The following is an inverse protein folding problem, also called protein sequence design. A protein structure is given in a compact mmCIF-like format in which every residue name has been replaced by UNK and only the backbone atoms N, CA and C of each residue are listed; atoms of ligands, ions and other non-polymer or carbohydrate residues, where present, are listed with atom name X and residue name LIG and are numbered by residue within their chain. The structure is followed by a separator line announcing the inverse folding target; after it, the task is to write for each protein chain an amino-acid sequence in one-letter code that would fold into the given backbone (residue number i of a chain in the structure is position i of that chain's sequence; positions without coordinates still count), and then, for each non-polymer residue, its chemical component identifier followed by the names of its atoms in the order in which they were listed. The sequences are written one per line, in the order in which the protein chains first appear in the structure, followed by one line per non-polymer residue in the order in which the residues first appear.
data_IF_405570990617
#
_entry.id   IF_405570990617
#
_cell.length_a   1.000
_cell.length_b   1.000
_cell.length_c   1.000
_cell.angle_alpha   90.00
_cell.angle_beta   90.00
_cell.angle_gamma   90.00
#
_symmetry.space_group_name_H-M   'P 1'
#
loop_
_entity.id
_entity.type
_entity.pdbx_description
1 polymer ?
#
# COMPACT_ATOMS: atom_id res chain seq x y z
N UNK A 1 -16.68 -6.27 19.64
CA UNK A 1 -16.65 -4.48 19.06
C UNK A 1 -14.90 -4.73 18.88
N UNK A 2 -14.85 -4.41 17.94
CA UNK A 2 -13.51 -4.03 17.30
C UNK A 2 -13.13 -2.54 17.76
N UNK A 3 -11.81 -2.47 18.39
CA UNK A 3 -11.49 -0.91 18.49
C UNK A 3 -11.39 -0.25 17.60
N UNK A 4 -11.42 1.29 17.70
CA UNK A 4 -10.96 2.17 16.56
C UNK A 4 -10.03 1.94 16.03
N UNK A 5 -9.25 2.21 15.01
CA UNK A 5 -8.03 2.51 14.24
C UNK A 5 -7.44 3.73 15.73
N UNK A 6 -6.15 3.72 15.62
CA UNK A 6 -5.77 5.21 16.01
C UNK A 6 -4.29 5.30 15.34
N UNK A 7 -3.42 6.37 15.58
CA UNK A 7 -2.58 7.07 14.41
C UNK A 7 -1.05 6.92 15.02
N UNK A 8 -0.17 6.52 14.72
CA UNK A 8 1.35 6.23 15.43
C UNK A 8 2.18 7.05 14.36
N UNK A 9 2.43 8.27 14.94
CA UNK A 9 3.47 9.00 14.77
C UNK A 9 4.58 9.15 15.01
N UNK A 10 5.34 8.09 16.42
CA UNK A 10 6.13 8.72 16.15
C UNK A 10 7.07 7.11 16.57
N UNK A 11 7.77 7.08 16.76
CA UNK A 11 8.47 5.11 17.01
C UNK A 11 8.05 4.87 18.61
N UNK A 12 8.31 5.60 19.51
CA UNK A 12 7.11 5.35 20.67
C UNK A 12 5.81 4.94 20.68
N UNK A 13 5.14 5.70 19.63
CA UNK A 13 3.76 5.19 19.61
C UNK A 13 3.84 3.65 18.84
N UNK A 14 4.46 2.96 18.29
CA UNK A 14 4.54 1.67 18.19
C UNK A 14 4.78 0.53 18.98
N UNK A 15 5.73 1.16 20.05
CA UNK A 15 5.67 0.75 21.28
C UNK A 15 4.52 0.05 21.79
N UNK A 16 3.81 0.52 21.81
CA UNK A 16 1.60 0.52 22.21
C UNK A 16 1.69 -1.05 21.16
N UNK A 17 1.47 -1.23 20.24
CA UNK A 17 1.10 -2.42 19.97
C UNK A 17 2.08 -3.64 19.37
N UNK A 18 3.78 -3.69 20.04
CA UNK A 18 4.25 -4.41 19.93
C UNK A 18 4.19 -5.38 21.35
N UNK A 19 4.15 -6.76 20.52
CA UNK A 19 3.63 -8.09 21.20
C UNK A 19 4.94 -8.32 22.20
N UNK A 20 4.28 -9.13 23.23
CA UNK A 20 5.30 -9.27 24.40
C UNK A 20 7.05 -10.02 23.52
N UNK A 21 6.43 -10.44 22.47
CA UNK A 21 7.96 -11.18 21.82
C UNK A 21 9.23 -10.40 20.95
N UNK A 22 7.85 -8.72 21.52
CA UNK A 22 9.15 -7.66 20.83
C UNK A 22 9.00 -7.77 18.87
N UNK A 23 7.67 -7.63 18.61
CA UNK A 23 7.23 -8.03 17.57
C UNK A 23 5.95 -6.75 16.66
N UNK A 24 6.19 -6.75 15.60
CA UNK A 24 5.21 -5.77 15.30
C UNK A 24 4.61 -6.42 14.16
N UNK A 25 2.90 -6.74 14.04
CA UNK A 25 2.79 -6.87 12.82
C UNK A 25 2.34 -5.35 11.85
N UNK A 26 2.48 -6.00 10.56
CA UNK A 26 2.25 -5.40 9.64
C UNK A 26 1.21 -5.89 8.13
N UNK A 27 0.35 -4.83 8.04
CA UNK A 27 -0.47 -4.87 7.10
C UNK A 27 0.14 -5.15 5.20
N UNK A 28 0.03 -6.05 4.66
CA UNK A 28 0.25 -5.60 2.95
C UNK A 28 -0.79 -5.79 2.61
N UNK A 29 -0.93 -4.61 1.32
CA UNK A 29 -2.49 -4.49 0.75
C UNK A 29 -2.23 -4.38 -1.26
N UNK A 30 -1.03 -3.82 -1.16
CA UNK A 30 -0.39 -3.94 -2.77
C UNK A 30 0.61 -5.24 -3.06
N UNK A 31 1.85 -4.26 -3.43
CA UNK A 31 2.65 -5.43 -3.55
C UNK A 31 3.53 -6.44 -2.50
N UNK A 32 2.71 -5.63 -1.38
CA UNK A 32 3.71 -6.67 -0.51
C UNK A 32 2.21 -8.10 -0.32
N UNK A 33 1.34 -8.28 -0.73
CA UNK A 33 0.76 -9.17 -0.97
C UNK A 33 1.56 -10.32 -1.60
N UNK A 34 2.19 -10.43 -2.30
CA UNK A 34 3.51 -10.93 -2.85
C UNK A 34 4.25 -11.69 -1.67
N UNK A 35 4.73 -12.38 -0.82
CA UNK A 35 5.44 -12.76 0.22
C UNK A 35 7.74 -12.72 -0.24
N UNK A 36 7.39 -12.73 -1.37
CA UNK A 36 8.69 -12.33 -2.37
C UNK A 36 9.17 -11.08 -2.14
N UNK A 37 8.02 -10.00 -2.54
CA UNK A 37 7.54 -8.43 -2.53
C UNK A 37 8.36 -8.35 -0.84
N UNK A 38 7.14 -8.85 -0.23
CA UNK A 38 6.89 -8.59 1.06
C UNK A 38 8.95 -8.62 2.00
N UNK A 39 9.71 -9.71 1.31
CA UNK A 39 10.79 -10.31 2.05
C UNK A 39 12.00 -9.62 1.62
N UNK A 40 11.93 -8.79 0.21
CA UNK A 40 12.84 -8.04 -0.43
C UNK A 40 12.33 -6.68 0.06
N UNK A 41 11.40 -6.84 1.06
CA UNK A 41 11.16 -5.44 2.19
C UNK A 41 11.69 -5.55 3.35
N UNK A 42 11.13 -6.68 3.57
CA UNK A 42 11.39 -7.20 5.11
C UNK A 42 12.13 -8.53 5.51
N UNK A 43 13.47 -8.48 5.00
CA UNK A 43 14.17 -9.65 5.02
C UNK A 43 13.74 -10.51 6.19
N UNK A 44 14.08 -10.47 7.56
CA UNK A 44 13.49 -11.01 8.57
C UNK A 44 11.98 -10.85 9.09
N UNK A 45 10.92 -11.09 8.13
CA UNK A 45 10.09 -11.39 7.99
C UNK A 45 9.39 -12.35 8.59
N UNK A 46 8.18 -12.75 9.58
CA UNK A 46 7.73 -14.19 10.03
C UNK A 46 6.43 -14.05 9.81
N UNK A 47 5.86 -15.11 9.90
CA UNK A 47 4.16 -15.44 10.08
C UNK A 47 3.55 -14.72 8.79
N UNK A 48 4.03 -14.52 7.67
CA UNK A 48 3.34 -14.65 6.72
C UNK A 48 2.41 -15.07 5.88
N UNK A 49 0.76 -14.66 6.47
CA UNK A 49 -0.39 -15.64 6.58
C UNK A 49 -1.56 -14.40 5.78
N UNK A 50 -2.62 -14.84 4.91
CA UNK A 50 -3.57 -13.92 4.63
C UNK A 50 -4.49 -13.57 6.15
N UNK A 51 -5.20 -12.52 5.51
CA UNK A 51 -5.94 -11.42 6.73
C UNK A 51 -6.88 -10.70 5.86
N UNK A 52 -7.77 -10.31 6.68
CA UNK A 52 -9.35 -9.45 6.36
C UNK A 52 -9.27 -8.24 7.18
N UNK A 53 -9.16 -7.33 6.57
CA UNK A 53 -9.54 -5.77 7.18
C UNK A 53 -10.93 -5.12 6.62
N UNK A 54 -11.58 -4.92 7.83
CA UNK A 54 -12.39 -4.17 7.37
C UNK A 54 -12.52 -2.26 7.38
N UNK A 55 -13.32 -2.16 7.17
CA UNK A 55 -13.86 -0.23 6.80
C UNK A 55 -12.56 0.71 6.15
N UNK A 56 -11.80 -0.26 5.21
CA UNK A 56 -10.83 0.29 4.55
C UNK A 56 -11.20 -0.10 2.87
N UNK A 57 -10.90 0.77 2.05
CA UNK A 57 -10.76 0.75 0.16
C UNK A 57 -9.31 1.11 -0.68
N UNK A 58 -8.83 0.05 -1.30
CA UNK A 58 -7.47 0.46 -1.93
C UNK A 58 -7.68 1.31 -2.88
N UNK A 59 -7.35 2.30 -3.76
CA UNK A 59 -7.28 3.36 -4.38
C UNK A 59 -5.89 3.60 -5.06
N UNK A 60 -5.71 3.41 -6.51
CA UNK A 60 -4.99 3.71 -7.49
C UNK A 60 -4.91 5.18 -7.39
N UNK A 61 -4.62 5.86 -6.10
CA UNK A 61 -4.28 7.25 -6.13
C UNK A 61 -3.31 7.82 -5.61
N UNK A 62 -2.03 7.63 -5.50
CA UNK A 62 -0.80 7.90 -4.93
C UNK A 62 0.18 7.77 -6.13
N UNK A 63 0.86 8.93 -6.17
CA UNK A 63 1.72 9.42 -6.97
C UNK A 63 3.35 9.19 -5.94
N UNK A 64 4.03 7.84 -6.61
CA UNK A 64 5.18 7.09 -5.84
C UNK A 64 6.38 7.90 -6.82
N UNK A 65 7.59 8.49 -6.12
CA UNK A 65 8.55 9.20 -6.64
C UNK A 65 9.33 7.86 -7.71
N UNK A 66 9.12 6.79 -7.02
CA UNK A 66 10.19 5.77 -7.23
C UNK A 66 9.54 5.13 -8.61
N UNK A 67 8.69 5.50 -8.91
CA UNK A 67 7.95 4.94 -10.69
C UNK A 67 8.99 5.93 -11.28
N UNK A 68 9.06 7.36 -11.12
CA UNK A 68 9.56 7.73 -11.87
C UNK A 68 11.05 7.98 -11.99
N UNK A 69 12.09 7.32 -10.78
CA UNK A 69 13.15 6.82 -11.08
C UNK A 69 13.64 5.57 -11.83
N UNK A 70 12.54 4.76 -11.67
CA UNK A 70 12.50 3.66 -12.25
C UNK A 70 12.09 3.63 -13.93
N UNK A 71 11.58 4.83 -13.90
CA UNK A 71 11.46 5.38 -15.87
C UNK A 71 10.17 4.93 -16.09
N UNK A 72 9.08 3.81 -14.92
CA UNK A 72 7.97 3.27 -15.00
C UNK A 72 6.49 4.06 -15.15
N UNK A 73 6.81 5.04 -14.55
CA UNK A 73 5.99 6.33 -14.48
C UNK A 73 5.60 6.57 -16.44
N UNK A 74 4.38 6.99 -16.46
CA UNK A 74 4.25 7.11 -17.98
C UNK A 74 3.17 8.69 -17.41
N UNK A 75 4.28 9.60 -17.79
CA UNK A 75 2.85 10.86 -16.82
C UNK A 75 2.54 11.40 -18.69
N UNK A 76 2.31 11.53 -19.45
CA UNK A 76 1.90 11.57 -20.80
C UNK A 76 0.30 10.97 -20.81
N UNK A 77 0.32 9.72 -20.39
CA UNK A 77 -0.92 9.24 -20.38
C UNK A 77 -1.84 8.84 -19.05
N UNK A 78 -0.68 9.51 -18.07
CA UNK A 78 -1.10 9.45 -16.42
C UNK A 78 -1.12 8.28 -15.67
N UNK A 79 -0.26 7.01 -16.48
CA UNK A 79 0.00 5.80 -15.93
C UNK A 79 0.95 6.02 -15.06
N UNK A 80 0.95 6.58 -13.77
CA UNK A 80 1.87 6.44 -13.03
C UNK A 80 1.53 6.66 -11.34
N UNK A 81 0.30 5.60 -10.94
CA UNK A 81 0.19 5.96 -9.72
C UNK A 81 -0.01 4.47 -9.10
N UNK A 82 0.68 4.44 -7.75
CA UNK A 82 0.82 3.05 -7.16
C UNK A 82 -0.93 3.23 -6.37
N UNK A 83 -0.56 2.57 -5.45
CA UNK A 83 -1.90 1.83 -4.20
C UNK A 83 -1.82 2.87 -3.03
N UNK A 84 -2.83 3.74 -2.55
CA UNK A 84 -2.79 3.28 -1.19
C UNK A 84 -4.41 3.49 -0.39
N UNK A 85 -3.84 3.25 0.78
CA UNK A 85 -5.80 2.67 1.71
C UNK A 85 -6.08 4.16 2.22
N UNK A 86 -7.52 4.13 2.02
CA UNK A 86 -8.13 5.15 3.41
C UNK A 86 -9.28 4.60 3.92
N UNK A 87 -10.33 4.91 4.73
CA UNK A 87 -11.24 4.90 5.48
C UNK A 87 -12.39 4.58 4.72
N UNK A 88 -13.60 3.74 4.81
CA UNK A 88 -14.43 3.63 3.88
C UNK A 88 -15.33 2.48 4.77
N UNK A 89 -16.14 2.48 4.91
CA UNK A 89 -17.32 2.63 5.91
C UNK A 89 -18.04 0.73 4.91
N UNK A 90 -18.20 -0.10 5.04
CA UNK A 90 -18.85 -1.33 4.34
C UNK A 90 -17.79 -1.99 3.59
N UNK A 91 -16.63 -1.15 3.63
CA UNK A 91 -15.67 -1.93 2.43
C UNK A 91 -14.87 -2.78 3.24
N UNK A 92 -14.03 -4.03 2.98
CA UNK A 92 -13.52 -4.87 2.85
C UNK A 92 -11.90 -5.34 2.40
N UNK A 93 -11.31 -4.97 2.99
CA UNK A 93 -9.85 -5.47 1.89
C UNK A 93 -9.51 -7.11 2.34
N UNK A 94 -8.98 -8.11 1.47
CA UNK A 94 -7.69 -8.78 1.73
C UNK A 94 -7.04 -8.69 1.78
N UNK A 95 -5.68 -8.58 2.54
CA UNK A 95 -4.55 -8.33 2.95
C UNK A 95 -3.36 -9.56 3.41
N UNK A 96 -2.35 -9.09 2.92
CA UNK A 96 -0.95 -10.18 3.95
C UNK A 96 -1.18 -9.34 5.33
N UNK A 97 -0.62 -10.01 5.97
CA UNK A 97 -0.24 -10.09 7.55
C UNK A 97 1.26 -10.66 7.83
N UNK A 98 1.62 -9.80 8.13
CA UNK A 98 3.10 -10.60 8.69
C UNK A 98 3.71 -10.13 9.53
N UNK A 99 4.74 -10.68 10.84
CA UNK A 99 5.62 -9.41 12.01
C UNK A 99 6.94 -9.26 11.40
N UNK A 100 7.14 -8.20 11.80
CA UNK A 100 8.92 -7.52 11.90
C UNK A 100 9.36 -7.53 12.94
N UNK A 101 10.77 -7.17 13.74
CA UNK A 101 11.34 -6.89 14.86
C UNK A 101 10.98 -5.52 14.82
N UNK A 102 10.87 -5.35 16.35
CA UNK A 102 11.21 -3.82 17.66
C UNK A 102 11.81 -3.29 16.30
N UNK A 103 13.16 -3.65 16.10
CA UNK A 103 13.97 -3.10 15.76
C UNK A 103 14.37 -2.73 14.53
N UNK A 104 13.25 -3.22 13.52
CA UNK A 104 12.86 -2.39 12.19
C UNK A 104 12.41 -1.33 12.13
N UNK A 105 11.18 -1.09 13.40
CA UNK A 105 10.52 -0.17 12.86
C UNK A 105 11.04 1.62 12.73
N UNK A 106 12.33 2.01 12.84
CA UNK A 106 12.90 3.18 12.55
C UNK A 106 12.93 3.18 11.20
N UNK A 107 13.52 1.85 10.48
CA UNK A 107 14.09 1.52 8.94
C UNK A 107 12.66 1.29 8.18
N UNK A 108 11.70 0.96 8.51
CA UNK A 108 10.27 0.64 7.95
C UNK A 108 9.50 2.07 8.41
N UNK A 109 9.43 3.12 8.99
CA UNK A 109 9.53 4.86 9.30
C UNK A 109 9.79 5.62 8.04
N UNK A 110 11.54 5.43 8.01
CA UNK A 110 11.60 6.37 6.76
C UNK A 110 11.52 5.90 5.44
N UNK A 111 11.11 4.44 5.44
CA UNK A 111 10.46 3.48 3.99
C UNK A 111 9.47 4.28 3.50
N UNK A 112 8.77 4.24 4.73
CA UNK A 112 7.17 4.45 4.32
C UNK A 112 6.59 6.04 4.57
N UNK A 113 8.04 6.86 4.88
CA UNK A 113 7.75 7.95 5.16
C UNK A 113 6.55 8.92 4.72
N UNK A 114 5.88 8.39 3.19
CA UNK A 114 4.84 9.51 2.68
C UNK A 114 3.56 9.28 3.38
N UNK A 115 3.24 7.83 4.30
CA UNK A 115 2.28 7.37 4.46
C UNK A 115 1.93 7.82 5.74
N UNK A 116 0.35 7.54 6.12
CA UNK A 116 -0.01 7.65 8.04
C UNK A 116 0.41 6.23 8.03
N UNK A 117 0.60 5.95 9.82
CA UNK A 117 0.35 4.87 10.03
C UNK A 117 -0.44 4.21 10.95
N UNK A 118 -1.44 3.98 10.74
CA UNK A 118 -2.67 3.43 11.79
C UNK A 118 -2.55 1.84 12.48
N UNK A 119 -2.82 2.27 13.03
CA UNK A 119 -2.93 0.76 14.34
C UNK A 119 -4.03 0.02 13.87
N UNK A 120 -4.49 -0.89 13.33
CA UNK A 120 -5.35 -1.52 13.08
C UNK A 120 -5.69 -3.08 13.60
N UNK A 121 -7.30 -3.59 13.84
CA UNK A 121 -6.90 -5.30 14.10
C UNK A 121 -7.44 -6.06 12.39
N UNK A 122 -7.07 -6.58 12.32
CA UNK A 122 -7.39 -7.29 11.43
C UNK A 122 -7.94 -8.68 11.54
N UNK A 123 -8.57 -9.21 10.68
CA UNK A 123 -9.74 -10.36 11.09
C UNK A 123 -9.47 -11.86 9.96
N UNK A 124 -9.03 -13.14 10.90
CA UNK A 124 -8.69 -14.20 9.94
C UNK A 124 -9.77 -14.36 9.00
N UNK A 125 -9.86 -15.07 8.07
CA UNK A 125 -11.06 -15.23 6.75
C UNK A 125 -12.20 -15.52 7.09
N UNK A 126 -12.02 -16.30 8.70
CA UNK A 126 -13.07 -16.66 9.43
C UNK A 126 -14.27 -15.60 10.07
N UNK A 127 -12.99 -14.46 10.06
CA UNK A 127 -14.02 -13.38 11.12
C UNK A 127 -13.87 -13.16 12.17
N UNK A 128 -13.04 -14.40 12.65
CA UNK A 128 -11.82 -14.44 14.08
C UNK A 128 -10.83 -12.83 14.20
N UNK A 129 -11.40 -12.39 15.03
CA UNK A 129 -10.04 -10.99 15.34
C UNK A 129 -8.80 -11.29 15.79
N UNK A 130 -7.76 -11.30 14.80
CA UNK A 130 -6.26 -10.78 15.88
C UNK A 130 -5.92 -10.11 17.07
N UNK A 131 -5.23 -10.58 17.93
CA UNK A 131 -5.00 -10.31 19.11
C UNK A 131 -4.43 -8.80 19.16
N UNK A 132 -3.17 -9.04 18.46
CA UNK A 132 -2.16 -7.64 18.39
C UNK A 132 -2.98 -7.44 16.80
N UNK A 133 -2.45 -5.51 17.43
CA UNK A 133 -2.58 -4.66 16.48
C UNK A 133 -2.04 -4.62 15.36
N UNK A 134 -2.20 -4.74 13.71
CA UNK A 134 -1.28 -4.28 13.16
C UNK A 134 -1.35 -2.90 12.62
N UNK A 135 -0.11 -2.84 11.51
CA UNK A 135 0.38 -1.38 11.11
C UNK A 135 -0.06 -1.47 9.23
N UNK A 136 -1.31 -0.50 9.15
CA UNK A 136 -1.48 -0.31 8.09
C UNK A 136 -1.57 1.47 7.65
N UNK A 137 -0.15 1.07 6.39
CA UNK A 137 0.03 2.81 5.58
C UNK A 137 -1.29 3.10 4.81
N UNK A 138 -2.07 4.24 5.53
CA UNK A 138 -3.01 4.93 5.09
C UNK A 138 -2.70 6.19 4.24
N UNK A 139 -3.36 6.63 3.49
CA UNK A 139 -2.96 8.26 2.98
C UNK A 139 -2.92 9.37 3.89
N UNK A 140 -2.35 10.30 3.10
CA UNK A 140 -2.60 11.55 4.15
C UNK A 140 -3.15 12.50 3.17
N UNK A 141 -4.03 13.77 3.38
CA UNK A 141 -3.98 14.60 2.43
C UNK A 141 -2.62 14.88 2.30
N UNK A 142 -2.63 15.88 0.90
CA UNK A 142 -1.22 16.64 0.61
C UNK A 142 -1.14 17.74 1.71
N UNK A 143 -1.79 18.21 2.45
CA UNK A 143 -1.80 19.28 3.43
C UNK A 143 -1.31 18.58 4.64
N UNK A 144 -2.01 17.54 5.01
CA UNK A 144 -1.64 16.48 6.31
C UNK A 144 -0.10 16.08 5.99
N UNK A 145 0.09 15.91 4.91
CA UNK A 145 1.74 15.55 4.28
C UNK A 145 2.28 16.44 5.20
N UNK A 146 2.37 17.83 4.28
CA UNK A 146 3.16 18.63 4.34
C UNK A 146 3.10 19.17 5.77
N UNK A 147 2.23 19.19 6.79
CA UNK A 147 2.16 19.49 8.27
C UNK A 147 2.90 18.27 9.37
N UNK A 148 2.59 17.25 8.81
CA UNK A 148 2.60 16.03 9.80
C UNK A 148 4.41 15.45 9.21
N UNK A 149 4.75 15.51 8.16
CA UNK A 149 5.63 14.76 7.25
C UNK A 149 7.04 15.93 7.14
N UNK A 150 6.45 17.06 6.82
CA UNK A 150 7.37 18.10 6.22
C UNK A 150 7.37 19.18 7.26
N UNK A 151 6.88 18.55 8.40
CA UNK A 151 6.60 20.26 9.74
C UNK A 151 6.52 21.40 8.77
N UNK A 152 5.33 21.54 7.72
CA UNK A 152 4.97 22.83 6.99
C UNK A 152 6.50 23.44 6.35
N UNK A 153 7.45 22.64 6.38
CA UNK A 153 8.68 23.21 5.32
C UNK A 153 8.45 22.70 3.99
N UNK A 154 8.23 23.49 2.97
CA UNK A 154 8.04 23.29 1.38
C UNK A 154 9.45 22.42 1.01
N UNK A 155 10.75 23.18 1.48
CA UNK A 155 11.40 22.75 0.67
C UNK A 155 12.03 20.83 1.11
N UNK A 156 11.20 20.62 2.31
CA UNK A 156 11.28 18.83 2.41
C UNK A 156 10.47 18.22 1.14
N UNK A 157 9.58 19.13 1.23
CA UNK A 157 8.42 18.97 -0.08
C UNK A 157 9.39 18.62 -1.17
N UNK A 158 9.68 19.85 -1.79
CA UNK A 158 10.33 19.96 -3.06
C UNK A 158 12.00 18.78 -3.29
N UNK A 159 12.20 18.87 -2.51
CA UNK A 159 13.58 17.39 -2.33
C UNK A 159 12.78 16.25 -2.45
N UNK A 160 11.88 15.75 -2.27
CA UNK A 160 11.34 14.60 -1.91
C UNK A 160 10.52 14.58 -3.59
N UNK A 161 9.44 15.40 -3.90
CA UNK A 161 8.58 15.26 -4.92
C UNK A 161 8.88 16.56 -5.99
N UNK A 162 9.31 17.77 -5.72
CA UNK A 162 9.75 18.71 -6.90
C UNK A 162 10.71 18.27 -8.09
N UNK A 163 11.88 17.40 -7.82
CA UNK A 163 12.37 16.82 -8.64
C UNK A 163 11.74 15.63 -9.90
N UNK A 164 10.66 15.09 -9.53
CA UNK A 164 9.69 14.89 -10.40
C UNK A 164 8.82 15.66 -11.01
N UNK A 165 8.47 16.58 -10.78
CA UNK A 165 7.38 17.51 -11.12
C UNK A 165 6.42 17.21 -9.97
N UNK A 166 6.16 16.77 -9.15
CA UNK A 166 5.05 15.88 -8.53
C UNK A 166 4.85 17.21 -7.50
N UNK A 167 3.37 17.93 -8.01
CA UNK A 167 3.13 18.86 -6.56
C UNK A 167 1.95 18.48 -6.13
N UNK A 168 1.40 17.73 -6.13
CA UNK A 168 0.72 16.53 -5.68
C UNK A 168 0.73 14.76 -5.37
N UNK A 169 0.65 14.48 -4.29
CA UNK A 169 0.87 13.32 -3.75
C UNK A 169 -0.23 12.08 -4.44
N UNK A 170 -1.60 12.74 -3.48
CA UNK A 170 -2.86 12.27 -3.83
C UNK A 170 -3.66 12.68 -4.42
N UNK A 171 -3.85 11.96 -5.77
CA UNK A 171 -4.67 12.56 -6.67
C UNK A 171 -5.87 11.37 -7.53
N UNK A 172 -6.73 12.49 -7.84
CA UNK A 172 -8.00 11.34 -8.43
C UNK A 172 -8.12 11.50 -9.86
N UNK A 173 -7.03 12.07 -10.38
CA UNK A 173 -6.83 12.15 -12.24
C UNK A 173 -5.76 11.72 -12.57
N UNK A 174 -5.67 10.27 -12.20
CA UNK A 174 -4.27 9.85 -12.66
C UNK A 174 -4.74 8.22 -12.96
N UNK A 175 -4.12 7.71 -13.63
CA UNK A 175 -4.02 5.72 -13.92
C UNK A 175 -3.31 5.30 -13.20
N UNK A 176 -3.47 3.42 -13.10
CA UNK A 176 -2.09 3.05 -12.28
C UNK A 176 -0.89 3.07 -13.30
N UNK A 177 -0.10 2.91 -12.58
CA UNK A 177 1.00 2.29 -13.45
C UNK A 177 1.14 0.84 -13.92
N UNK A 178 1.34 0.71 -15.27
CA UNK A 178 1.41 -0.40 -15.56
C UNK A 178 1.73 -1.67 -14.95
N UNK A 179 3.24 -1.35 -15.26
CA UNK A 179 3.70 -2.63 -14.47
C UNK A 179 3.49 -2.79 -12.86
N UNK A 180 3.59 -2.09 -12.10
CA UNK A 180 2.94 -2.20 -10.89
C UNK A 180 1.29 -2.72 -10.50
N UNK A 181 0.01 -2.12 -11.05
CA UNK A 181 -0.92 -2.62 -11.49
C UNK A 181 -1.03 -4.42 -11.66
N UNK A 182 0.23 -4.47 -12.67
CA UNK A 182 0.09 -5.97 -12.90
C UNK A 182 0.70 -6.90 -11.93
N UNK A 183 2.01 -6.09 -11.16
CA UNK A 183 2.43 -6.92 -10.02
C UNK A 183 1.73 -7.20 -9.52
N UNK A 184 0.42 -5.94 -8.49
CA UNK A 184 -0.28 -6.39 -7.67
C UNK A 184 -1.59 -7.46 -7.59
N UNK A 185 -1.69 -7.66 -9.09
CA UNK A 185 -2.84 -8.62 -9.43
C UNK A 185 -2.30 -9.87 -9.32
N UNK A 186 -0.72 -10.06 -9.87
CA UNK A 186 -0.55 -11.24 -9.93
C UNK A 186 -0.17 -11.55 -8.66
N UNK A 187 0.05 -10.55 -7.76
CA UNK A 187 0.40 -11.30 -5.93
C UNK A 187 -0.76 -11.57 -5.57
N UNK A 188 -1.93 -10.84 -5.56
CA UNK A 188 -3.14 -11.09 -5.31
C UNK A 188 -3.60 -12.42 -5.91
N UNK A 189 -3.73 -12.58 -7.30
CA UNK A 189 -3.89 -13.82 -7.50
C UNK A 189 -2.80 -15.39 -6.96
N UNK A 190 -1.88 -14.61 -6.79
CA UNK A 190 -0.79 -15.61 -5.92
C UNK A 190 -1.19 -16.52 -4.25
N UNK A 191 -1.95 -15.45 -4.33
CA UNK A 191 -2.57 -15.33 -2.51
C UNK A 191 -3.24 -15.94 -2.55
N UNK A 192 -4.70 -15.99 -3.87
CA UNK A 192 -5.86 -16.93 -3.82
C UNK A 192 -6.84 -16.31 -4.14
N UNK A 193 -7.64 -17.12 -4.68
CA UNK A 193 -9.47 -16.86 -5.52
C UNK A 193 -9.76 -15.66 -4.62
N UNK A 194 -9.68 -15.90 -3.07
CA UNK A 194 -10.58 -14.42 -2.23
C UNK A 194 -9.31 -13.64 -2.05
N UNK A 195 -8.60 -14.01 -2.47
CA UNK A 195 -7.96 -12.44 -2.18
C UNK A 195 -7.45 -11.53 -4.18
N UNK A 196 -7.79 -12.35 -5.12
CA UNK A 196 -7.76 -12.14 -6.05
C UNK A 196 -9.10 -11.25 -6.72
N UNK A 197 -10.32 -12.10 -6.47
CA UNK A 197 -11.43 -11.75 -6.63
C UNK A 197 -11.89 -10.19 -5.75
N UNK A 198 -11.36 -10.05 -4.30
CA UNK A 198 -11.51 -8.87 -3.91
C UNK A 198 -10.33 -7.87 -4.16
N UNK A 199 -8.88 -7.90 -4.36
CA UNK A 199 -8.63 -6.98 -5.17
C UNK A 199 -8.83 -6.47 -7.11
N UNK A 200 -9.58 -7.35 -7.46
CA UNK A 200 -10.51 -6.83 -8.85
C UNK A 200 -11.81 -6.17 -8.35
N UNK A 201 -12.31 -6.61 -7.89
CA UNK A 201 -13.64 -5.91 -7.61
C UNK A 201 -13.47 -4.63 -6.26
N UNK A 202 -12.58 -4.95 -5.55
CA UNK A 202 -12.82 -4.08 -4.44
C UNK A 202 -11.32 -3.06 -4.22
N UNK A 203 -10.46 -2.89 -5.14
CA UNK A 203 -10.01 -1.53 -5.73
C UNK A 203 -10.22 -1.04 -6.67
N UNK A 204 -9.96 0.20 -6.66
CA UNK A 204 -10.54 1.46 -7.32
C UNK A 204 -9.49 2.14 -7.62
N UNK A 205 -9.66 2.87 -9.04
CA UNK A 205 -8.82 3.91 -9.61
C UNK A 205 -9.29 5.27 -8.71
N UNK A 206 -8.15 6.40 -8.88
CA UNK A 206 -8.24 7.74 -8.24
C UNK A 206 -9.89 8.04 -8.41
N UNK A 207 -10.43 7.98 -9.24
CA UNK A 207 -11.64 8.09 -9.44
C UNK A 207 -13.03 7.94 -8.15
N UNK A 208 -12.27 6.87 -7.49
CA UNK A 208 -12.69 5.36 -6.49
C UNK A 208 -14.43 5.16 -7.25
N UNK A 209 -14.78 5.04 -8.19
CA UNK A 209 -15.78 4.55 -8.80
C UNK A 209 -15.48 3.22 -9.68
N UNK A 210 -14.32 3.39 -10.11
CA UNK A 210 -14.05 2.43 -11.44
C UNK A 210 -13.27 1.47 -10.55
N UNK A 211 -13.74 0.04 -10.59
CA UNK A 211 -12.57 -0.87 -10.40
C UNK A 211 -11.73 -1.73 -10.98
N UNK A 212 -10.53 -2.34 -10.62
CA UNK A 212 -9.59 -2.79 -11.10
C UNK A 212 -10.08 -3.60 -12.21
N UNK A 213 -11.23 -4.58 -12.01
CA UNK A 213 -11.74 -5.39 -13.12
C UNK A 213 -12.40 -4.54 -14.09
N UNK A 214 -13.32 -3.24 -13.90
CA UNK A 214 -13.79 -2.69 -15.23
C UNK A 214 -12.69 -1.91 -15.59
N UNK A 215 -11.18 -1.63 -15.14
CA UNK A 215 -10.24 -0.85 -15.98
C UNK A 215 -9.71 -2.11 -16.91
N UNK A 216 -9.53 -3.06 -16.42
CA UNK A 216 -8.89 -3.99 -16.96
C UNK A 216 -9.35 -4.79 -18.20
N UNK A 217 -10.77 -4.15 -18.09
CA UNK A 217 -11.33 -4.79 -19.45
C UNK A 217 -11.79 -3.85 -20.45
N UNK A 218 -11.16 -2.71 -20.13
CA UNK A 218 -11.62 -1.40 -21.33
C UNK A 218 -10.20 -0.86 -21.42
N UNK A 219 -10.17 0.40 -21.00
CA UNK A 219 -9.02 1.80 -20.93
C UNK A 219 -7.76 0.54 -20.75
N UNK A 220 -7.63 -0.10 -18.99
CA UNK A 220 -6.60 -0.86 -19.21
C UNK A 220 -5.98 -2.23 -19.78
N UNK A 221 -6.57 -2.15 -21.05
CA UNK A 221 -6.22 -3.75 -21.55
C UNK A 221 -5.31 -3.39 -22.22
N UNK A 222 -4.44 -5.10 -22.21
CA UNK A 222 -3.06 -5.26 -22.12
C UNK A 222 -2.16 -5.15 -21.19
N UNK A 223 -2.79 -4.67 -20.13
CA UNK A 223 -1.68 -4.50 -19.08
C UNK A 223 -1.46 -5.88 -18.24
N UNK A 224 -1.93 -6.37 -18.46
CA UNK A 224 -1.71 -8.14 -17.91
C UNK A 224 -0.34 -9.13 -19.15
N UNK A 225 -0.59 -7.93 -20.05
CA UNK A 225 0.86 -8.73 -21.35
C UNK A 225 1.76 -8.29 -21.40
N UNK A 226 1.81 -7.07 -20.70
CA UNK A 226 2.97 -6.03 -20.42
C UNK A 226 4.04 -6.46 -19.43
N UNK A 227 5.37 -7.03 -19.74
CA UNK A 227 6.55 -7.71 -19.03
C UNK A 227 6.88 -6.04 -18.64
N UNK A 228 7.67 -5.86 -17.36
CA UNK A 228 8.24 -4.92 -16.80
C UNK A 228 9.64 -4.61 -17.22
N UNK A 229 10.10 -4.05 -17.47
CA UNK A 229 11.68 -3.53 -17.94
C UNK A 229 12.33 -4.98 -17.32
N UNK A 230 13.93 -5.34 -18.01
CA UNK A 230 14.51 -6.25 -17.98
C UNK A 230 14.76 -6.07 -16.17
N UNK A 231 15.75 -5.28 -15.88
CA UNK A 231 15.74 -4.36 -14.23
C UNK A 231 14.97 -4.52 -13.27
N UNK A 232 13.98 -4.79 -13.77
CA UNK A 232 12.66 -4.60 -12.86
C UNK A 232 11.55 -5.98 -12.35
N UNK A 233 12.36 -6.97 -13.27
CA UNK A 233 11.41 -8.19 -13.57
C UNK A 233 11.17 -9.16 -12.63
N UNK A 234 12.31 -9.04 -11.83
CA UNK A 234 12.17 -9.74 -10.14
C UNK A 234 11.68 -8.69 -8.91
N UNK A 235 11.34 -7.74 -9.05
CA UNK A 235 10.03 -6.94 -8.45
C UNK A 235 9.05 -6.80 -8.98
N UNK A 236 8.64 -6.48 -10.20
CA UNK A 236 7.56 -6.64 -10.52
C UNK A 236 7.02 -7.68 -11.64
N UNK A 237 7.28 -8.57 -11.57
CA UNK A 237 7.10 -9.53 -12.40
C UNK A 237 6.16 -10.82 -11.94
N UNK A 238 5.44 -10.52 -10.60
CA UNK A 238 4.49 -10.44 -10.04
C UNK A 238 5.33 -11.98 -8.87
#
# INVERSE_FOLDING_TARGET
MTTPPFELTTESDFHRIVSSDGLVSICGFGSLLSERSARSTFPGLIGFRVAKLIGFRRVFAHVAPIFFERGIAKPETKEMSSLSVEPCEGETLIISAFEISKSEIPAFMEREHEFRFLAVTPETLNGLLYTNRAVLCARYTDEEYLKERCKGDLEIFFKRYGQYNIDRIWRDDILPCRAYLRHCVLAAENLGEVAFNNFMDHTYLGDRKTTIRQYLATTGSGIMEEEPPQPLRERYGG
#
